data_IF_671082975862
#
_entry.id   IF_671082975862
#
_cell.length_a   1.000
_cell.length_b   1.000
_cell.length_c   1.000
_cell.angle_alpha   90.00
_cell.angle_beta   90.00
_cell.angle_gamma   90.00
#
_symmetry.space_group_name_H-M   'P 1'
#
loop_
_entity.id
_entity.type
_entity.pdbx_description
1 polymer ?
#
# COMPACT_ATOMS: atom_id res chain seq x y z
N UNK A 1 -10.77 34.10 -17.24
CA UNK A 1 -12.04 33.32 -17.50
C UNK A 1 -12.01 33.13 -16.24
N UNK A 2 -13.10 32.98 -15.22
CA UNK A 2 -13.73 32.54 -14.03
C UNK A 2 -13.22 31.14 -13.75
N UNK A 3 -12.53 30.78 -13.05
CA UNK A 3 -12.32 28.86 -13.14
C UNK A 3 -13.97 28.15 -12.13
N UNK A 4 -14.09 27.73 -13.13
CA UNK A 4 -15.76 27.41 -12.46
C UNK A 4 -15.15 25.65 -11.91
N UNK A 5 -15.59 24.98 -10.01
CA UNK A 5 -15.23 24.20 -10.00
C UNK A 5 -17.23 23.10 -9.93
N UNK A 6 -16.53 21.79 -10.86
CA UNK A 6 -17.60 20.79 -11.08
C UNK A 6 -17.09 19.82 -10.32
N UNK A 7 -18.22 18.58 -10.01
CA UNK A 7 -18.52 17.26 -9.96
C UNK A 7 -18.39 16.46 -11.18
N UNK A 8 -18.18 15.33 -11.56
CA UNK A 8 -18.71 14.40 -12.73
C UNK A 8 -19.72 13.93 -11.84
N UNK A 9 -20.91 13.55 -12.74
CA UNK A 9 -22.00 12.53 -12.82
C UNK A 9 -22.16 11.87 -13.69
N UNK A 10 -21.80 10.83 -13.68
CA UNK A 10 -22.18 9.17 -14.09
C UNK A 10 -23.24 9.14 -15.07
N UNK A 11 -23.85 8.77 -16.38
CA UNK A 11 -25.00 9.34 -16.76
C UNK A 11 -25.44 7.66 -16.99
N UNK A 12 -24.47 6.67 -16.43
CA UNK A 12 -25.13 5.69 -16.92
C UNK A 12 -25.19 4.76 -17.93
N UNK A 13 -24.54 5.46 -19.02
CA UNK A 13 -24.60 5.15 -20.44
C UNK A 13 -24.43 3.66 -21.08
N UNK A 14 -23.21 2.74 -20.18
CA UNK A 14 -22.59 1.36 -20.58
C UNK A 14 -21.56 1.98 -21.48
N UNK A 15 -21.40 3.15 -21.51
CA UNK A 15 -20.53 3.21 -23.06
C UNK A 15 -18.62 2.80 -22.80
N UNK A 16 -18.50 3.39 -21.25
CA UNK A 16 -17.28 3.02 -21.13
C UNK A 16 -17.11 1.64 -20.78
N UNK A 17 -17.75 0.89 -20.16
CA UNK A 17 -18.05 -0.29 -20.14
C UNK A 17 -17.79 -1.37 -21.14
N UNK A 18 -18.36 -0.46 -22.25
CA UNK A 18 -18.20 -1.49 -23.95
C UNK A 18 -16.93 -1.18 -24.40
N UNK A 19 -15.56 -0.17 -24.02
CA UNK A 19 -14.70 -0.23 -24.45
C UNK A 19 -13.21 -0.01 -23.27
N UNK A 20 -13.58 -1.42 -22.45
CA UNK A 20 -12.50 -1.16 -22.01
C UNK A 20 -11.45 -2.20 -21.99
N UNK A 21 -9.89 -2.07 -21.93
CA UNK A 21 -9.35 -3.14 -22.23
C UNK A 21 -9.00 -4.24 -20.51
N UNK A 22 -8.64 -2.97 -19.66
CA UNK A 22 -8.25 -3.55 -18.47
C UNK A 22 -9.06 -2.58 -17.71
N UNK A 23 -10.11 -3.16 -16.39
CA UNK A 23 -10.46 -2.69 -15.12
C UNK A 23 -9.52 -2.98 -14.41
N UNK A 24 -9.15 -2.35 -13.83
CA UNK A 24 -8.17 -2.26 -12.44
C UNK A 24 -9.21 -2.66 -11.44
N UNK A 25 -8.68 -3.58 -10.00
CA UNK A 25 -9.56 -4.09 -9.11
C UNK A 25 -8.47 -4.20 -8.05
N UNK A 26 -8.90 -4.21 -6.37
CA UNK A 26 -8.08 -4.55 -5.42
C UNK A 26 -8.66 -5.92 -5.17
N UNK A 27 -7.59 -6.35 -4.34
CA UNK A 27 -8.41 -7.44 -3.34
C UNK A 27 -10.15 -7.43 -2.02
N UNK A 28 -9.71 -5.85 -1.96
CA UNK A 28 -10.87 -5.35 -1.19
C UNK A 28 -12.00 -5.27 -2.02
N UNK A 29 -12.05 -4.89 -3.34
CA UNK A 29 -13.10 -5.06 -4.21
C UNK A 29 -13.69 -5.96 -4.46
N UNK A 30 -12.63 -7.11 -4.84
CA UNK A 30 -12.93 -8.54 -5.43
C UNK A 30 -14.03 -9.05 -4.34
N UNK A 31 -13.52 -9.09 -3.03
CA UNK A 31 -14.75 -10.02 -2.05
C UNK A 31 -15.96 -8.95 -2.12
N UNK A 32 -16.17 -7.70 -2.05
CA UNK A 32 -17.05 -6.64 -2.31
C UNK A 32 -18.30 -7.16 -3.44
N UNK A 33 -17.54 -7.21 -4.43
CA UNK A 33 -18.67 -7.95 -5.81
C UNK A 33 -18.24 -9.08 -5.40
N UNK A 34 -17.68 -10.22 -5.22
CA UNK A 34 -18.07 -11.49 -4.53
C UNK A 34 -19.57 -11.43 -3.83
N UNK A 35 -19.60 -10.78 -3.17
CA UNK A 35 -20.27 -10.73 -1.76
C UNK A 35 -21.49 -9.99 -2.55
N UNK A 36 -21.82 -9.25 -3.26
CA UNK A 36 -23.01 -8.44 -3.90
C UNK A 36 -23.37 -9.31 -5.40
N UNK A 37 -22.34 -10.33 -5.69
CA UNK A 37 -23.32 -11.72 -6.66
C UNK A 37 -23.58 -13.08 -5.70
N UNK A 38 -23.02 -12.63 -4.90
CA UNK A 38 -23.79 -13.84 -3.73
C UNK A 38 -22.67 -15.19 -4.02
N UNK A 39 -21.69 -15.16 -4.60
CA UNK A 39 -20.34 -15.73 -4.87
C UNK A 39 -19.28 -15.77 -4.30
N UNK A 40 -18.59 -16.87 -4.29
CA UNK A 40 -17.24 -16.98 -3.61
C UNK A 40 -15.85 -16.15 -3.96
N UNK A 41 -15.46 -15.70 -3.29
CA UNK A 41 -14.23 -14.89 -3.51
C UNK A 41 -13.18 -15.50 -4.84
N UNK A 42 -13.14 -17.21 -4.59
CA UNK A 42 -12.04 -17.94 -5.57
C UNK A 42 -13.08 -18.23 -6.43
N UNK A 43 -14.49 -17.96 -6.93
CA UNK A 43 -15.46 -17.88 -7.78
C UNK A 43 -15.14 -16.86 -8.72
N UNK A 44 -15.65 -15.35 -8.12
CA UNK A 44 -15.00 -14.19 -8.55
C UNK A 44 -14.25 -14.19 -9.06
N UNK A 45 -13.16 -14.60 -9.01
CA UNK A 45 -12.02 -14.91 -9.34
C UNK A 45 -11.75 -15.14 -10.88
N UNK A 46 -12.15 -16.43 -10.22
CA UNK A 46 -11.99 -17.51 -11.70
C UNK A 46 -12.81 -17.25 -12.90
N UNK A 47 -13.91 -16.73 -12.78
CA UNK A 47 -15.25 -16.26 -13.86
C UNK A 47 -14.82 -14.67 -14.08
N UNK A 48 -14.00 -13.92 -13.30
CA UNK A 48 -14.24 -12.08 -13.74
C UNK A 48 -12.87 -11.58 -14.05
N UNK A 49 -12.13 -12.30 -13.19
CA UNK A 49 -10.60 -11.72 -12.86
C UNK A 49 -9.55 -12.36 -13.76
N UNK A 50 -8.32 -11.19 -14.13
CA UNK A 50 -6.90 -11.74 -14.40
C UNK A 50 -5.94 -11.07 -13.51
N UNK A 51 -4.80 -11.56 -13.04
CA UNK A 51 -3.43 -10.87 -12.84
C UNK A 51 -2.78 -10.79 -13.63
N UNK A 52 -2.43 -9.26 -13.80
CA UNK A 52 -1.19 -8.67 -14.96
C UNK A 52 -0.51 -8.00 -14.20
N UNK A 53 0.46 -7.79 -15.23
CA UNK A 53 1.46 -6.45 -15.10
C UNK A 53 1.17 -5.60 -16.57
N UNK A 54 1.33 -4.23 -16.56
CA UNK A 54 0.62 -3.24 -17.67
C UNK A 54 1.88 -2.49 -17.58
N UNK A 55 2.04 -1.49 -18.85
CA UNK A 55 2.96 -0.76 -19.03
C UNK A 55 2.86 0.75 -17.57
N UNK A 56 1.84 0.87 -16.91
CA UNK A 56 1.45 1.60 -16.31
C UNK A 56 1.60 1.29 -14.83
N UNK A 57 1.46 -0.35 -14.91
CA UNK A 57 1.73 -0.78 -13.31
C UNK A 57 2.76 -2.13 -13.80
N UNK A 58 3.54 -1.85 -13.51
CA UNK A 58 4.78 -3.04 -13.66
C UNK A 58 4.90 -4.38 -12.75
N UNK A 59 4.56 -3.86 -11.67
CA UNK A 59 4.28 -4.81 -10.42
C UNK A 59 2.81 -5.96 -11.38
N UNK A 60 2.50 -6.81 -10.65
CA UNK A 60 1.23 -8.29 -10.94
C UNK A 60 -0.08 -7.54 -10.17
N UNK A 61 -0.90 -7.00 -10.47
CA UNK A 61 -2.49 -6.33 -10.21
C UNK A 61 -3.20 -6.97 -10.43
N UNK A 62 -4.88 -6.94 -9.73
CA UNK A 62 -5.83 -7.79 -9.92
C UNK A 62 -6.62 -6.53 -11.52
N UNK A 63 -7.26 -7.42 -12.39
CA UNK A 63 -8.02 -6.95 -13.12
C UNK A 63 -9.28 -7.65 -13.32
N UNK A 64 -10.27 -6.88 -13.92
CA UNK A 64 -12.10 -7.64 -14.10
C UNK A 64 -10.72 -8.14 -16.04
N UNK A 65 -11.38 -9.04 -16.12
CA UNK A 65 -11.56 -9.78 -17.47
C UNK A 65 -11.87 -9.62 -18.37
N UNK A 66 -11.93 -8.54 -19.70
CA UNK A 66 -13.32 -8.44 -20.35
C UNK A 66 -13.01 -9.58 -21.87
N UNK A 67 -14.17 -9.33 -22.38
CA UNK A 67 -14.44 -10.03 -23.36
C UNK A 67 -14.48 -9.55 -24.51
N UNK A 68 -13.46 -9.36 -25.84
CA UNK A 68 -13.79 -8.27 -26.80
C UNK A 68 -13.65 -6.90 -26.36
N UNK A 69 -13.04 -6.75 -25.34
CA UNK A 69 -12.98 -5.03 -24.88
C UNK A 69 -14.12 -4.57 -24.05
N UNK A 70 -15.43 -5.93 -24.06
CA UNK A 70 -16.71 -5.20 -23.29
C UNK A 70 -16.31 -5.75 -21.70
N UNK A 71 -16.57 -4.96 -20.61
CA UNK A 71 -16.94 -5.46 -19.17
C UNK A 71 -17.96 -6.70 -18.98
N UNK A 72 -17.54 -7.78 -18.54
CA UNK A 72 -18.29 -8.72 -18.13
C UNK A 72 -19.62 -8.88 -17.80
N UNK A 73 -19.89 -7.21 -16.58
CA UNK A 73 -20.94 -6.42 -16.31
C UNK A 73 -21.66 -6.03 -16.79
N UNK A 74 -21.55 -5.17 -18.14
CA UNK A 74 -22.70 -4.65 -18.69
C UNK A 74 -23.63 -5.58 -19.76
N UNK A 75 -24.47 -5.51 -18.90
CA UNK A 75 -25.94 -6.10 -19.12
C UNK A 75 -27.31 -4.97 -19.90
N UNK A 76 -27.60 -5.08 -20.86
CA UNK A 76 -28.92 -3.98 -21.67
C UNK A 76 -27.95 -3.04 -21.79
N UNK A 77 -27.02 -2.73 -21.78
CA UNK A 77 -26.36 -1.01 -21.89
C UNK A 77 -26.32 -0.47 -20.88
N UNK A 78 -26.07 -1.22 -19.59
CA UNK A 78 -25.74 -0.98 -17.97
C UNK A 78 -25.01 -1.95 -17.36
N UNK A 79 -24.46 -1.23 -16.54
CA UNK A 79 -23.69 -1.73 -15.40
C UNK A 79 -24.37 -2.91 -14.56
N UNK A 80 -24.83 -3.75 -14.04
CA UNK A 80 -25.10 -4.86 -13.93
C UNK A 80 -24.74 -4.82 -12.42
N UNK A 81 -23.82 -4.46 -11.76
CA UNK A 81 -23.29 -4.46 -10.83
C UNK A 81 -22.64 -2.92 -10.09
N UNK A 82 -23.57 -1.63 -10.76
CA UNK A 82 -23.59 -0.73 -10.43
C UNK A 82 -22.67 -0.21 -9.23
N UNK A 83 -24.06 -0.44 -8.38
CA UNK A 83 -23.57 -0.05 -6.79
C UNK A 83 -22.66 -0.64 -6.03
N UNK A 84 -22.09 -1.84 -6.70
CA UNK A 84 -20.74 -2.40 -6.25
C UNK A 84 -19.50 -2.03 -6.96
N UNK A 85 -19.87 -1.52 -7.77
CA UNK A 85 -18.92 -1.11 -9.36
C UNK A 85 -17.10 -1.27 -8.43
N UNK A 86 -16.06 -1.49 -8.87
CA UNK A 86 -14.75 -1.10 -8.58
C UNK A 86 -14.58 0.80 -8.51
N UNK A 87 -13.59 0.95 -7.41
CA UNK A 87 -13.65 2.12 -7.38
C UNK A 87 -12.62 2.54 -8.29
N UNK A 88 -12.19 2.49 -9.14
CA UNK A 88 -11.81 2.89 -10.37
C UNK A 88 -13.00 3.00 -11.22
N UNK A 89 -13.97 2.62 -11.23
CA UNK A 89 -15.34 2.77 -12.23
C UNK A 89 -16.25 3.97 -11.16
N UNK A 90 -16.22 3.84 -9.83
CA UNK A 90 -16.75 4.69 -8.97
C UNK A 90 -16.20 6.40 -9.12
N UNK A 91 -15.18 5.98 -8.70
CA UNK A 91 -13.91 7.71 -9.18
C UNK A 91 -14.01 8.03 -10.47
N UNK A 92 -14.09 7.40 -11.92
CA UNK A 92 -13.87 7.77 -13.26
C UNK A 92 -14.80 9.37 -13.03
N UNK A 93 -13.97 10.02 -14.29
CA UNK A 93 -12.65 10.02 -14.66
C UNK A 93 -11.25 10.25 -14.15
N UNK A 94 -11.78 10.39 -12.18
CA UNK A 94 -10.82 10.96 -11.31
C UNK A 94 -9.92 9.72 -11.06
N UNK A 95 -8.48 10.01 -10.88
CA UNK A 95 -7.59 9.58 -10.45
C UNK A 95 -6.81 10.30 -8.83
N UNK A 96 -7.57 11.35 -8.88
CA UNK A 96 -6.56 12.39 -8.50
C UNK A 96 -7.58 13.59 -7.74
N UNK A 97 -7.68 14.26 -6.79
CA UNK A 97 -8.57 14.87 -6.26
C UNK A 97 -9.24 16.16 -6.84
N UNK A 98 -7.77 16.71 -7.59
CA UNK A 98 -8.61 17.54 -8.62
C UNK A 98 -7.81 17.52 -9.89
N UNK A 99 -8.37 17.89 -10.87
CA UNK A 99 -7.61 18.17 -12.19
C UNK A 99 -8.56 19.16 -13.06
N UNK A 100 -7.56 20.07 -13.85
CA UNK A 100 -8.02 20.84 -15.12
C UNK A 100 -9.22 19.33 -15.97
N UNK A 101 -9.98 20.51 -16.71
CA UNK A 101 -11.02 19.72 -16.81
C UNK A 101 -10.29 19.23 -18.38
N UNK A 102 -9.10 20.22 -19.19
CA UNK A 102 -8.61 19.77 -20.55
C UNK A 102 -7.73 18.89 -20.28
N UNK A 103 -7.30 19.08 -19.19
CA UNK A 103 -6.12 17.59 -18.82
C UNK A 103 -6.76 15.88 -19.07
N UNK A 104 -7.87 16.44 -18.30
CA UNK A 104 -8.51 15.17 -17.54
C UNK A 104 -9.68 14.53 -19.34
N UNK A 105 -10.32 15.94 -20.03
CA UNK A 105 -10.44 15.25 -21.70
C UNK A 105 -8.87 14.28 -22.38
N UNK A 106 -8.20 15.29 -22.16
CA UNK A 106 -6.85 14.88 -23.16
C UNK A 106 -6.51 13.03 -22.50
N UNK A 107 -6.63 12.73 -21.34
CA UNK A 107 -6.27 11.59 -20.77
C UNK A 107 -7.90 10.74 -21.12
N UNK A 108 -8.75 10.71 -21.13
CA UNK A 108 -10.03 9.98 -21.32
C UNK A 108 -9.79 10.17 -23.15
N UNK A 109 -9.49 10.93 -23.88
CA UNK A 109 -9.57 10.80 -25.19
C UNK A 109 -7.92 9.73 -25.68
N UNK A 110 -7.11 9.98 -25.40
CA UNK A 110 -6.00 9.12 -25.06
C UNK A 110 -6.26 7.64 -25.06
N UNK A 111 -6.74 7.26 -23.76
CA UNK A 111 -7.30 6.44 -23.46
C UNK A 111 -8.30 5.16 -23.84
N UNK A 112 -9.26 6.10 -24.24
CA UNK A 112 -10.59 5.65 -24.68
C UNK A 112 -11.22 6.40 -25.79
N UNK A 113 -11.14 6.72 -26.98
CA UNK A 113 -11.32 7.69 -27.80
C UNK A 113 -13.18 7.74 -28.46
N UNK A 114 -13.57 6.28 -28.06
CA UNK A 114 -15.00 6.01 -28.42
C UNK A 114 -15.74 7.20 -27.14
N UNK A 115 -15.50 7.38 -26.28
CA UNK A 115 -15.79 8.64 -25.27
C UNK A 115 -15.86 9.68 -25.65
N UNK A 116 -15.10 10.18 -26.79
CA UNK A 116 -14.99 11.79 -26.57
C UNK A 116 -16.71 12.15 -27.54
N UNK A 117 -17.07 11.41 -28.29
CA UNK A 117 -18.62 12.02 -28.78
C UNK A 117 -19.56 12.11 -27.80
N UNK A 118 -19.40 10.84 -26.47
CA UNK A 118 -20.33 10.47 -25.94
C UNK A 118 -20.74 10.40 -24.30
N UNK A 119 -19.32 10.77 -23.99
CA UNK A 119 -19.21 11.11 -22.50
C UNK A 119 -19.63 12.36 -21.82
N UNK A 120 -20.32 12.16 -20.54
CA UNK A 120 -20.75 13.79 -20.43
C UNK A 120 -19.98 14.59 -19.88
N UNK A 121 -18.70 14.08 -20.04
CA UNK A 121 -17.25 14.57 -19.49
C UNK A 121 -16.99 16.08 -20.43
N UNK A 122 -17.05 15.79 -21.75
CA UNK A 122 -17.08 16.34 -22.86
C UNK A 122 -17.44 17.67 -22.92
N UNK A 123 -18.88 17.40 -22.58
CA UNK A 123 -19.57 19.05 -22.49
C UNK A 123 -19.43 20.07 -21.37
N UNK A 124 -18.55 19.15 -20.52
CA UNK A 124 -17.49 20.51 -19.85
C UNK A 124 -17.01 21.67 -20.54
N UNK A 125 -16.27 22.79 -19.65
CA UNK A 125 -15.35 23.53 -20.11
C UNK A 125 -14.16 23.25 -19.83
N UNK A 126 -13.45 23.43 -21.01
CA UNK A 126 -11.87 22.91 -20.58
C UNK A 126 -11.31 23.84 -19.15
N UNK A 127 -11.65 25.22 -19.33
CA UNK A 127 -11.23 25.84 -18.31
C UNK A 127 -11.94 25.23 -16.54
N UNK A 128 -12.34 24.58 -16.52
CA UNK A 128 -13.66 24.01 -15.39
C UNK A 128 -12.19 23.21 -14.23
N UNK A 129 -12.53 23.28 -13.00
CA UNK A 129 -12.01 22.04 -12.30
C UNK A 129 -12.64 21.47 -12.01
N UNK A 130 -12.18 20.18 -12.29
CA UNK A 130 -12.54 18.66 -11.32
C UNK A 130 -12.25 18.32 -10.14
N UNK A 131 -13.44 18.25 -9.18
CA UNK A 131 -13.35 17.44 -8.07
C UNK A 131 -14.00 16.09 -8.41
N UNK A 132 -13.06 15.30 -7.64
CA UNK A 132 -12.75 13.94 -6.88
C UNK A 132 -13.12 13.40 -5.83
N UNK A 133 -14.10 12.64 -5.67
CA UNK A 133 -14.79 12.45 -4.14
C UNK A 133 -13.39 11.97 -3.60
N UNK A 134 -12.94 12.49 -2.61
CA UNK A 134 -11.85 12.61 -1.46
C UNK A 134 -11.37 11.39 -0.90
N UNK A 135 -12.50 10.96 -0.33
CA UNK A 135 -13.16 9.56 0.66
C UNK A 135 -12.41 8.13 -0.07
N UNK A 136 -13.19 8.34 -1.42
CA UNK A 136 -13.30 7.39 -2.09
C UNK A 136 -11.89 7.37 -2.98
N UNK A 137 -11.65 8.41 -3.23
CA UNK A 137 -10.09 7.67 -3.59
C UNK A 137 -8.97 7.64 -2.70
N UNK A 138 -9.57 8.41 -1.63
CA UNK A 138 -7.91 7.90 -0.29
C UNK A 138 -8.69 6.63 -0.28
N UNK A 139 -9.74 5.70 0.23
CA UNK A 139 -9.53 4.50 0.27
C UNK A 139 -9.40 3.62 -1.01
N UNK A 140 -9.22 4.25 -2.32
CA UNK A 140 -8.70 3.50 -3.58
C UNK A 140 -7.36 3.29 -3.41
N UNK A 141 -6.77 4.61 -3.28
CA UNK A 141 -5.05 4.23 -3.06
C UNK A 141 -4.50 3.91 -1.89
N UNK A 142 -5.31 3.14 -0.56
CA UNK A 142 -5.01 2.28 0.32
C UNK A 142 -4.88 0.76 -0.05
N UNK A 143 -6.27 0.60 -0.75
CA UNK A 143 -6.56 -1.01 -1.05
C UNK A 143 -5.85 -0.89 -2.33
N UNK A 144 -5.29 -0.27 -2.98
CA UNK A 144 -4.07 0.27 -4.49
C UNK A 144 -2.61 -0.16 -3.04
N UNK A 145 -2.12 0.42 -2.36
CA UNK A 145 -0.68 -0.17 -2.33
C UNK A 145 -0.70 -1.14 -1.12
N UNK A 146 -2.02 -1.85 -0.48
CA UNK A 146 -2.00 -3.21 -0.54
C UNK A 146 -1.67 -4.07 -1.14
N UNK A 147 -2.27 -3.97 -1.84
CA UNK A 147 -1.94 -5.10 -3.40
C UNK A 147 -0.94 -5.34 -3.86
N UNK A 148 -0.05 -3.64 -4.04
CA UNK A 148 1.13 -3.46 -4.64
C UNK A 148 2.24 -4.44 -3.52
N UNK A 149 2.26 -3.67 -2.94
CA UNK A 149 2.90 -4.62 -1.89
C UNK A 149 2.78 -5.94 -1.54
N UNK A 150 1.72 -6.43 -1.27
CA UNK A 150 1.59 -7.68 -1.42
C UNK A 150 2.10 -9.06 -2.35
N UNK A 151 1.73 -8.83 -4.01
CA UNK A 151 2.35 -8.75 -5.48
C UNK A 151 3.66 -8.87 -5.37
N UNK A 152 4.04 -7.54 -4.54
CA UNK A 152 5.42 -7.62 -4.95
C UNK A 152 6.07 -8.68 -3.31
N UNK A 153 5.75 -8.62 -2.38
CA UNK A 153 5.78 -10.06 -1.55
C UNK A 153 5.78 -11.55 -2.13
N UNK A 154 4.90 -11.44 -2.27
CA UNK A 154 4.09 -12.86 -2.48
C UNK A 154 4.15 -13.47 -3.89
N UNK A 155 4.75 -12.56 -4.95
CA UNK A 155 5.05 -13.10 -6.65
C UNK A 155 3.64 -13.45 -7.26
N UNK A 156 3.51 -14.59 -7.83
CA UNK A 156 2.52 -15.29 -8.58
C UNK A 156 1.27 -15.89 -7.45
N UNK A 157 0.14 -15.29 -7.74
CA UNK A 157 -0.92 -16.27 -6.99
C UNK A 157 -0.66 -16.49 -5.59
N UNK A 158 -0.86 -15.62 -4.44
CA UNK A 158 -0.98 -16.11 -3.33
C UNK A 158 -2.35 -15.97 -2.73
N UNK A 159 -2.72 -16.54 -1.35
CA UNK A 159 -4.43 -15.98 -0.84
C UNK A 159 -4.63 -14.84 -0.64
N UNK A 160 -5.35 -14.57 -1.79
CA UNK A 160 -6.28 -12.72 -1.61
C UNK A 160 -7.40 -12.59 -0.68
N UNK A 161 -7.05 -13.24 0.84
CA UNK A 161 -8.14 -13.12 2.03
C UNK A 161 -6.64 -12.46 2.53
N UNK A 162 -5.79 -12.63 2.60
CA UNK A 162 -4.41 -11.53 3.15
C UNK A 162 -4.79 -10.17 2.59
N UNK A 163 -4.42 -9.36 1.43
CA UNK A 163 -4.28 -8.86 1.06
C UNK A 163 -5.87 -7.67 1.23
N UNK A 164 -7.25 -8.59 1.12
CA UNK A 164 -8.55 -8.39 1.93
C UNK A 164 -8.53 -7.97 3.12
N UNK A 165 -7.81 -8.35 4.34
CA UNK A 165 -8.37 -8.11 5.60
C UNK A 165 -7.02 -7.20 5.72
N UNK A 166 -6.06 -7.06 5.41
CA UNK A 166 -5.08 -5.93 5.24
C UNK A 166 -5.73 -4.47 5.13
N UNK A 167 -6.38 -4.71 3.76
CA UNK A 167 -6.74 -3.27 3.32
C UNK A 167 -8.35 -3.07 3.98
N UNK A 168 -8.75 -3.90 4.17
CA UNK A 168 -10.30 -3.66 4.78
C UNK A 168 -10.13 -3.43 6.82
N UNK A 169 -8.90 -3.28 7.12
CA UNK A 169 -8.33 -2.80 8.18
C UNK A 169 -7.94 -1.48 8.08
N UNK A 170 -7.37 -1.39 7.13
CA UNK A 170 -6.27 0.09 7.17
C UNK A 170 -7.38 1.24 6.24
N UNK A 171 -8.11 0.89 5.30
CA UNK A 171 -9.22 1.89 4.71
C UNK A 171 -10.13 2.20 6.10
N UNK A 172 -9.85 1.83 7.16
CA UNK A 172 -10.99 2.21 8.64
C UNK A 172 -9.77 2.74 9.40
N UNK A 173 -8.60 2.95 8.80
CA UNK A 173 -7.49 3.37 10.04
C UNK A 173 -7.40 4.99 9.81
N UNK A 174 -7.17 5.89 10.64
CA UNK A 174 -7.41 7.42 10.58
C UNK A 174 -6.34 7.90 10.11
N UNK A 175 -4.93 7.28 11.11
CA UNK A 175 -3.55 7.90 10.27
C UNK A 175 -3.64 7.39 8.75
N UNK A 176 -3.63 5.98 8.25
CA UNK A 176 -3.28 6.18 7.08
C UNK A 176 -4.60 6.62 5.94
N UNK A 177 -5.73 6.38 6.68
CA UNK A 177 -6.68 7.33 5.76
C UNK A 177 -6.41 9.02 5.45
N UNK A 178 -5.54 9.38 6.43
CA UNK A 178 -5.24 10.99 6.28
C UNK A 178 -3.73 11.14 5.86
N UNK A 179 -3.07 9.93 5.47
CA UNK A 179 -1.95 9.58 4.46
C UNK A 179 -2.30 9.76 3.48
N UNK A 180 -3.53 8.51 2.93
CA UNK A 180 -4.23 8.73 1.80
C UNK A 180 -4.45 9.76 1.18
N UNK A 181 -5.23 10.88 2.09
CA UNK A 181 -5.73 12.02 1.78
C UNK A 181 -4.94 12.91 1.20
N UNK A 182 -3.35 12.91 1.89
CA UNK A 182 -2.60 13.81 1.40
C UNK A 182 -2.17 13.79 0.28
N UNK A 183 -1.45 12.44 -0.04
CA UNK A 183 -0.95 11.69 -1.03
C UNK A 183 -2.44 11.92 -2.54
N UNK A 184 -3.73 12.09 -2.25
CA UNK A 184 -4.71 12.10 -3.07
C UNK A 184 -4.29 13.43 -3.82
N UNK A 185 -4.08 14.33 -2.82
CA UNK A 185 -4.08 15.95 -3.68
C UNK A 185 -2.78 16.09 -4.58
N UNK A 186 -1.80 15.96 -4.24
CA UNK A 186 -0.73 16.12 -4.96
C UNK A 186 -0.38 14.70 -5.55
N UNK A 187 -0.39 13.78 -6.44
CA UNK A 187 0.23 12.71 -6.65
C UNK A 187 1.50 13.20 -7.89
N UNK A 188 1.91 14.41 -8.13
CA UNK A 188 2.87 14.21 -8.98
C UNK A 188 4.00 14.58 -8.00
N UNK A 189 3.92 14.65 -6.53
CA UNK A 189 5.38 14.69 -6.23
C UNK A 189 5.38 13.24 -5.50
N UNK A 190 6.37 12.62 -5.51
CA UNK A 190 7.09 11.53 -5.33
C UNK A 190 5.90 11.25 -3.82
N UNK A 191 5.84 10.05 -3.35
CA UNK A 191 4.70 9.50 -2.46
C UNK A 191 5.75 9.88 -1.14
N UNK A 192 7.19 10.51 -1.54
CA UNK A 192 7.53 10.83 -0.28
C UNK A 192 7.43 12.48 0.60
N UNK A 193 6.62 13.05 0.19
CA UNK A 193 6.04 14.55 0.47
C UNK A 193 5.11 14.47 1.41
N UNK A 194 4.28 13.36 1.94
CA UNK A 194 3.08 13.22 2.81
C UNK A 194 2.34 12.24 3.49
N UNK A 195 3.82 11.31 3.73
CA UNK A 195 3.87 10.14 4.97
C UNK A 195 3.18 9.07 4.70
N UNK A 196 3.05 8.72 3.01
CA UNK A 196 2.60 7.66 2.49
C UNK A 196 3.89 6.70 2.67
N UNK A 197 4.83 7.00 3.03
CA UNK A 197 6.54 5.82 3.32
C UNK A 197 5.63 4.69 4.48
N UNK A 198 5.61 6.04 5.34
CA UNK A 198 5.35 5.16 6.83
C UNK A 198 3.96 3.93 6.44
N UNK A 199 2.78 4.70 6.08
CA UNK A 199 1.64 3.75 5.30
C UNK A 199 1.90 2.57 4.94
N UNK A 200 3.18 2.55 3.70
CA UNK A 200 3.40 1.93 3.01
C UNK A 200 4.15 0.44 3.58
N UNK A 201 5.29 0.94 4.32
CA UNK A 201 5.34 0.53 5.50
C UNK A 201 5.20 -0.41 6.33
N UNK A 202 3.79 0.19 7.04
CA UNK A 202 3.29 -0.49 7.90
C UNK A 202 2.01 -0.90 7.48
N UNK A 203 1.78 -1.14 6.15
CA UNK A 203 1.17 -2.56 4.66
C UNK A 203 1.93 -3.64 4.94
N UNK A 204 3.24 -3.52 4.63
CA UNK A 204 4.39 -4.04 4.12
C UNK A 204 4.46 -5.24 5.63
N UNK A 205 4.60 -4.71 6.57
CA UNK A 205 4.82 -5.48 7.60
C UNK A 205 3.70 -6.65 8.43
N UNK A 206 2.51 -5.40 7.96
CA UNK A 206 1.42 -6.55 8.49
C UNK A 206 0.95 -7.72 7.37
N UNK A 207 1.13 -7.34 5.52
CA UNK A 207 1.10 -8.35 4.90
C UNK A 207 1.92 -9.22 5.39
N UNK A 208 3.15 -8.92 5.58
CA UNK A 208 4.11 -10.34 5.63
C UNK A 208 3.77 -10.93 6.96
N UNK A 209 3.69 -10.51 8.24
CA UNK A 209 3.00 -11.21 9.44
C UNK A 209 1.43 -12.19 9.16
N UNK A 210 0.80 -11.41 8.50
CA UNK A 210 -0.39 -12.10 7.67
C UNK A 210 0.03 -13.18 6.50
N UNK A 211 0.76 -13.34 5.75
CA UNK A 211 1.62 -14.25 5.63
C UNK A 211 1.84 -15.66 6.25
N UNK A 212 2.71 -14.55 7.65
CA UNK A 212 3.83 -15.78 8.16
C UNK A 212 2.86 -16.71 9.37
N UNK A 213 1.12 -15.80 9.07
CA UNK A 213 0.24 -16.31 10.74
C UNK A 213 0.76 -15.76 11.67
N UNK A 214 1.09 -14.54 11.61
CA UNK A 214 1.91 -13.88 12.65
C UNK A 214 1.16 -12.72 12.81
N UNK A 215 1.18 -11.95 14.25
CA UNK A 215 0.77 -10.87 14.81
C UNK A 215 1.49 -9.88 14.90
N UNK A 216 1.38 -8.75 13.86
CA UNK A 216 1.86 -7.27 13.75
C UNK A 216 1.70 -6.34 15.18
N UNK A 217 3.01 -5.73 15.66
CA UNK A 217 2.67 -4.68 16.72
C UNK A 217 3.82 -3.37 15.85
N UNK A 218 3.41 -2.33 16.00
CA UNK A 218 4.31 -0.99 15.53
C UNK A 218 5.05 -0.70 16.81
N UNK A 219 6.22 -0.45 16.86
CA UNK A 219 6.63 0.53 18.04
C UNK A 219 7.69 1.83 17.53
N UNK A 220 7.14 2.46 18.08
CA UNK A 220 7.56 3.79 17.51
C UNK A 220 9.07 3.75 18.16
N UNK A 221 9.90 4.48 17.29
CA UNK A 221 11.13 4.93 17.30
C UNK A 221 11.84 6.28 17.06
N UNK A 222 12.42 6.73 17.91
CA UNK A 222 13.46 7.68 17.44
C UNK A 222 14.62 7.26 17.38
N UNK A 223 15.54 7.57 16.60
CA UNK A 223 17.32 7.05 16.22
C UNK A 223 17.77 8.10 16.44
N UNK A 224 18.87 7.86 16.57
CA UNK A 224 19.83 8.14 17.80
C UNK A 224 20.96 7.87 17.10
N UNK A 225 21.84 8.55 16.47
CA UNK A 225 23.07 8.21 16.10
C UNK A 225 23.83 8.22 17.05
N UNK A 226 24.45 7.02 17.33
CA UNK A 226 25.82 6.24 18.32
C UNK A 226 26.97 6.33 18.00
N UNK A 227 28.13 6.58 18.36
CA UNK A 227 29.33 6.84 17.88
C UNK A 227 29.76 5.39 17.98
N UNK A 228 30.50 4.64 17.16
CA UNK A 228 31.93 3.15 17.03
C UNK A 228 32.31 3.62 18.67
N UNK A 229 31.83 2.55 19.23
CA UNK A 229 32.09 1.67 20.04
C UNK A 229 32.91 0.24 19.49
N UNK A 230 34.65 0.18 19.57
CA UNK A 230 35.43 -0.17 19.17
C UNK A 230 35.28 -1.68 19.88
N UNK A 231 34.25 -2.41 20.88
CA UNK A 231 33.81 -3.83 21.31
C UNK A 231 32.85 -4.28 20.21
N UNK A 232 31.86 -3.44 19.37
CA UNK A 232 30.76 -4.04 19.03
C UNK A 232 30.73 -3.58 17.71
N UNK A 233 31.39 -2.65 17.13
CA UNK A 233 31.45 -2.08 15.56
C UNK A 233 30.19 -0.95 15.89
N UNK A 234 29.83 -0.70 14.30
CA UNK A 234 28.38 0.43 14.43
C UNK A 234 27.36 -0.44 14.77
N UNK A 235 26.94 0.44 15.99
CA UNK A 235 25.18 0.10 16.18
C UNK A 235 24.03 1.50 16.30
N UNK A 236 22.79 0.88 16.01
CA UNK A 236 21.96 1.95 15.96
C UNK A 236 20.99 1.93 17.79
N UNK A 237 20.87 2.97 18.10
CA UNK A 237 20.32 2.91 19.40
C UNK A 237 18.71 4.40 18.74
N UNK A 238 18.25 3.12 19.22
CA UNK A 238 16.60 3.76 19.20
C UNK A 238 15.90 3.96 20.36
N UNK A 239 15.21 4.73 20.48
CA UNK A 239 14.56 5.16 21.53
C UNK A 239 12.72 4.96 21.79
N UNK A 240 12.23 3.81 22.39
CA UNK A 240 10.79 4.09 22.18
C UNK A 240 10.19 4.29 23.64
N UNK A 241 8.86 4.41 23.75
CA UNK A 241 8.23 4.55 24.47
C UNK A 241 8.40 3.33 25.76
N UNK A 242 8.11 3.44 26.92
CA UNK A 242 8.19 2.95 28.07
C UNK A 242 8.01 1.47 28.03
N UNK A 243 6.66 1.29 27.44
CA UNK A 243 5.89 -0.01 27.42
C UNK A 243 6.43 -0.27 26.51
N UNK A 244 6.59 -0.44 25.10
CA UNK A 244 6.88 -0.78 24.53
C UNK A 244 8.43 -1.20 24.40
N UNK A 245 9.20 -0.24 24.95
CA UNK A 245 10.87 -0.57 25.54
C UNK A 245 10.89 -1.88 26.68
N UNK A 246 9.61 -1.89 27.77
CA UNK A 246 9.84 -3.17 28.54
C UNK A 246 9.05 -3.94 27.71
N UNK A 247 8.71 -4.15 27.08
CA UNK A 247 8.20 -5.51 25.71
C UNK A 247 9.25 -6.09 25.40
N UNK A 248 10.16 -5.09 24.45
CA UNK A 248 11.31 -5.87 23.90
C UNK A 248 12.05 -6.53 25.09
N UNK A 249 12.36 -5.55 26.34
CA UNK A 249 13.18 -6.49 27.14
C UNK A 249 12.28 -7.36 27.80
N UNK A 250 11.31 -7.66 28.23
CA UNK A 250 10.85 -9.55 28.51
C UNK A 250 10.72 -10.48 27.55
N UNK A 251 10.69 -9.76 25.91
CA UNK A 251 11.13 -10.55 25.00
C UNK A 251 12.37 -11.11 24.83
N UNK A 252 13.60 -9.88 24.92
CA UNK A 252 14.66 -10.71 25.38
C UNK A 252 15.35 -11.08 26.15
N UNK A 253 14.93 -10.69 27.20
CA UNK A 253 15.39 -11.59 29.02
C UNK A 253 14.73 -13.16 28.85
N UNK A 254 13.68 -13.46 28.36
CA UNK A 254 13.13 -14.59 27.83
C UNK A 254 13.60 -15.93 27.01
N UNK A 255 15.07 -15.45 26.58
CA UNK A 255 15.32 -15.89 25.47
C UNK A 255 14.16 -16.36 24.09
N UNK A 256 13.10 -15.54 24.44
CA UNK A 256 12.01 -14.97 23.54
C UNK A 256 12.35 -14.63 21.82
N UNK A 257 12.92 -13.71 22.29
CA UNK A 257 13.56 -12.47 21.49
C UNK A 257 14.63 -12.85 20.24
N UNK A 258 14.52 -13.77 19.22
CA UNK A 258 16.01 -14.24 18.14
C UNK A 258 15.21 -13.38 16.96
N UNK A 259 16.04 -12.50 16.39
CA UNK A 259 15.85 -12.31 15.18
C UNK A 259 16.18 -12.39 13.75
N UNK A 260 16.48 -14.03 13.69
CA UNK A 260 17.53 -14.68 12.91
C UNK A 260 16.52 -14.50 11.58
N UNK A 261 15.71 -14.64 11.64
CA UNK A 261 14.23 -13.99 10.34
C UNK A 261 14.27 -12.83 9.94
N UNK A 262 14.98 -11.92 9.37
CA UNK A 262 15.01 -10.18 9.47
C UNK A 262 14.52 -10.70 7.66
N UNK A 263 13.69 -9.79 7.27
CA UNK A 263 13.32 -9.26 6.13
C UNK A 263 13.65 -8.04 5.78
N UNK A 264 14.88 -7.40 5.03
CA UNK A 264 14.97 -6.06 4.68
C UNK A 264 14.58 -5.80 3.41
N UNK A 265 13.52 -5.24 2.94
CA UNK A 265 12.45 -4.19 1.79
C UNK A 265 13.56 -3.38 1.30
N UNK A 266 14.20 -3.53 0.32
CA UNK A 266 14.36 -2.28 -0.31
C UNK A 266 13.11 -1.85 -1.29
N UNK A 267 12.62 -0.35 -0.76
CA UNK A 267 11.34 -0.26 -1.68
C UNK A 267 11.88 0.22 -3.22
N UNK A 268 11.64 -0.08 -4.00
CA UNK A 268 11.73 -0.12 -5.97
C UNK A 268 11.18 1.39 -6.17
N UNK A 269 10.37 1.81 -5.21
CA UNK A 269 9.44 2.86 -5.39
C UNK A 269 10.54 4.36 -4.97
N UNK A 270 11.77 4.27 -4.31
CA UNK A 270 12.94 4.52 -4.05
C UNK A 270 14.24 4.96 -4.02
N UNK A 271 14.98 5.67 -4.76
CA UNK A 271 16.36 5.70 -4.71
C UNK A 271 17.03 6.13 -3.87
N UNK A 272 17.41 4.57 -2.93
CA UNK A 272 18.12 4.29 -1.75
C UNK A 272 17.63 4.21 -0.56
N UNK A 273 16.00 3.87 -0.26
CA UNK A 273 15.64 4.01 1.51
C UNK A 273 15.45 2.27 1.70
N UNK A 274 15.51 1.85 2.61
CA UNK A 274 15.52 0.50 3.11
C UNK A 274 14.01 0.36 4.38
N UNK A 275 13.16 -0.47 4.28
CA UNK A 275 12.37 -1.02 5.48
C UNK A 275 12.88 -1.76 5.81
N UNK A 276 13.54 -2.00 7.22
CA UNK A 276 13.26 -3.31 7.97
C UNK A 276 12.61 -3.99 8.45
N UNK A 277 11.88 -5.00 8.20
CA UNK A 277 10.79 -5.68 8.83
C UNK A 277 11.70 -7.04 9.52
N UNK A 278 11.83 -7.41 10.96
CA UNK A 278 12.11 -8.71 11.43
C UNK A 278 10.93 -9.27 12.21
N UNK A 279 11.18 -10.62 12.03
CA UNK A 279 10.04 -11.35 12.73
C UNK A 279 10.87 -12.27 13.83
N UNK A 280 9.84 -11.80 14.91
CA UNK A 280 10.55 -12.79 16.48
C UNK A 280 9.49 -13.71 16.21
N UNK A 281 9.60 -15.22 15.70
CA UNK A 281 9.08 -15.98 15.41
C UNK A 281 10.23 -17.27 16.73
N UNK A 282 9.98 -17.23 18.31
CA UNK A 282 9.02 -17.81 18.57
C UNK A 282 8.21 -18.96 17.89
N UNK A 283 8.09 -20.08 17.77
CA UNK A 283 6.97 -21.29 16.99
C UNK A 283 5.75 -21.49 18.14
N UNK A 284 6.04 -20.66 19.22
CA UNK A 284 4.85 -20.83 20.42
C UNK A 284 4.18 -19.12 19.91
N UNK A 285 5.02 -18.18 19.90
CA UNK A 285 4.64 -16.97 20.41
C UNK A 285 3.64 -15.91 19.23
N UNK A 286 4.01 -16.52 17.70
CA UNK A 286 3.43 -15.58 16.76
C UNK A 286 3.63 -13.90 16.61
N UNK A 287 4.88 -13.72 16.90
CA UNK A 287 4.97 -11.90 16.56
C UNK A 287 5.78 -11.48 15.44
N UNK A 288 5.25 -10.70 15.05
CA UNK A 288 6.43 -9.44 13.68
C UNK A 288 6.87 -8.30 14.51
N UNK A 289 8.29 -7.82 14.57
CA UNK A 289 8.62 -6.31 14.79
C UNK A 289 9.45 -5.68 13.61
N UNK A 290 8.93 -4.71 13.18
CA UNK A 290 9.29 -3.72 12.32
C UNK A 290 9.79 -2.94 12.32
N UNK A 291 10.95 -2.53 11.81
CA UNK A 291 11.60 -0.73 11.57
C UNK A 291 11.87 -0.32 10.88
N UNK A 292 11.74 1.05 10.78
CA UNK A 292 11.78 2.07 9.70
C UNK A 292 13.14 2.56 9.84
N UNK A 293 14.05 2.17 8.73
CA UNK A 293 15.27 3.03 8.33
C UNK A 293 14.99 4.37 7.51
N UNK A 294 15.03 5.37 7.95
CA UNK A 294 15.08 6.31 7.27
C UNK A 294 16.76 6.77 6.17
N UNK A 295 17.06 5.65 6.23
CA UNK A 295 18.72 5.65 5.49
C UNK A 295 19.12 5.40 4.45
N UNK A 296 19.90 5.51 3.63
CA UNK A 296 21.00 5.34 2.13
C UNK A 296 21.07 3.42 2.47
N UNK A 297 20.38 2.72 0.92
CA UNK A 297 20.76 1.44 1.00
C UNK A 297 22.65 1.18 0.96
N UNK A 298 23.42 2.55 0.79
CA UNK A 298 24.45 2.77 0.95
C UNK A 298 24.78 2.23 2.19
N UNK A 299 24.11 3.16 3.21
CA UNK A 299 24.81 3.29 4.28
C UNK A 299 24.37 1.98 5.05
N UNK A 300 22.97 1.19 4.88
CA UNK A 300 22.84 -0.39 5.14
C UNK A 300 23.82 -1.39 4.91
N UNK A 301 24.09 -1.39 3.71
CA UNK A 301 25.89 -2.12 3.55
C UNK A 301 26.64 -1.64 4.15
N UNK A 302 26.98 -0.20 4.22
CA UNK A 302 28.10 -0.07 5.03
C UNK A 302 28.14 -0.74 6.25
N UNK A 303 26.96 -0.10 6.68
CA UNK A 303 26.90 -0.81 8.65
C UNK A 303 26.86 -2.62 8.77
N UNK A 304 26.82 -3.30 7.69
CA UNK A 304 26.49 -4.68 7.70
C UNK A 304 27.39 -5.28 6.96
N UNK A 305 28.45 -4.41 6.02
CA UNK A 305 29.25 -4.97 5.25
C UNK A 305 28.72 -6.11 4.00
N UNK A 306 27.45 -5.03 3.50
CA UNK A 306 26.88 -6.31 2.31
C UNK A 306 26.31 -7.06 2.74
N UNK A 307 26.19 -7.16 4.15
CA UNK A 307 24.77 -8.35 4.91
C UNK A 307 25.97 -9.64 5.55
N UNK A 308 26.95 -9.47 5.42
CA UNK A 308 28.28 -9.97 6.06
C UNK A 308 28.15 -10.28 7.35
N UNK A 309 27.52 -8.87 8.17
CA UNK A 309 27.57 -8.83 9.79
C UNK A 309 26.57 -8.42 10.16
N UNK A 310 25.87 -8.69 11.29
CA UNK A 310 24.43 -8.35 11.57
C UNK A 310 24.56 -6.55 12.18
N UNK A 311 23.68 -6.00 11.83
CA UNK A 311 23.24 -4.68 12.05
C UNK A 311 22.63 -5.12 13.87
N UNK A 312 23.90 -4.43 14.94
CA UNK A 312 23.44 -4.35 16.00
C UNK A 312 22.42 -3.06 16.36
N UNK A 313 21.09 -3.35 17.09
CA UNK A 313 20.20 -2.68 17.70
C UNK A 313 20.22 -2.32 18.95
N UNK A 314 19.87 -1.37 19.36
CA UNK A 314 19.82 -1.18 20.99
C UNK A 314 18.66 -0.25 21.29
N UNK A 315 17.98 -0.48 21.92
CA UNK A 315 16.59 0.13 22.62
C UNK A 315 16.73 1.09 24.05
N UNK A 316 16.46 2.34 24.39
CA UNK A 316 16.33 2.93 25.15
C UNK A 316 15.09 3.62 25.30
N UNK A 317 14.48 3.62 26.72
CA UNK A 317 13.14 3.88 27.03
C UNK A 317 13.23 5.99 27.03
N UNK A 318 11.94 6.23 26.17
CA UNK A 318 12.36 7.64 26.18
C UNK A 318 12.17 8.25 27.85
N UNK A 319 11.73 7.75 28.89
CA UNK A 319 11.66 7.93 29.89
C UNK A 319 12.04 6.50 31.13
N UNK A 320 13.11 7.34 31.97
CA UNK A 320 13.12 6.36 33.39
C UNK A 320 14.35 6.23 33.55
N UNK A 321 15.58 6.14 34.09
CA UNK A 321 16.78 6.32 33.65
C UNK A 321 17.49 4.34 34.22
N UNK A 322 16.39 3.74 34.95
CA UNK A 322 16.79 2.64 35.20
C UNK A 322 16.52 1.45 34.67
N UNK A 323 16.07 1.52 33.15
CA UNK A 323 16.16 0.19 32.30
C UNK A 323 16.92 0.19 31.73
N UNK A 324 17.42 -1.31 31.96
CA UNK A 324 18.52 -1.68 31.12
C UNK A 324 18.76 -2.01 29.40
N UNK A 325 19.55 -1.57 28.94
CA UNK A 325 19.37 -1.20 27.41
C UNK A 325 19.16 -2.88 26.55
N UNK A 326 18.61 -2.91 26.30
CA UNK A 326 17.67 -3.80 25.42
C UNK A 326 18.45 -4.49 23.81
N UNK A 327 19.32 -4.75 23.90
CA UNK A 327 20.11 -4.99 22.47
C UNK A 327 20.15 -6.37 21.76
N UNK A 328 20.10 -6.23 20.29
CA UNK A 328 20.19 -7.64 19.59
C UNK A 328 20.78 -7.36 17.81
N UNK A 329 20.79 -8.45 17.60
CA UNK A 329 21.90 -8.29 16.21
C UNK A 329 20.74 -8.54 14.98
N UNK A 330 20.78 -7.91 14.11
CA UNK A 330 19.77 -8.00 12.95
C UNK A 330 20.37 -8.85 12.41
N UNK A 331 20.25 -9.72 11.63
CA UNK A 331 21.06 -10.35 10.21
C UNK A 331 20.32 -9.81 9.08
N UNK A 332 20.61 -8.62 8.84
CA UNK A 332 20.22 -7.61 7.35
C UNK A 332 20.23 -8.69 5.91
N UNK A 333 19.36 -9.37 5.61
CA UNK A 333 19.25 -10.25 3.82
C UNK A 333 19.11 -8.59 2.73
N UNK A 334 20.48 -8.17 2.24
CA UNK A 334 20.20 -7.05 1.35
C UNK A 334 20.49 -7.70 -0.08
#
# INVERSE_FOLDING_TARGET
>A
MKKVIRDFECAMCGRCCASQDLVQLTAYELYGLARHLEIEPAEFFSRYCVTASTTQNPTLHLYIKTEDGRCPFLKDNKCSVHEARPYACMAYPMRVYWSLTEDMKAFVRSKYPALEKTCSLFRLNDGDVLLGDYELLSRQTLAWWVDDAYFSLAGEMADLSIPYRVADFYIHDKEMMEAAKRYVVNPYHPPSAFGAELAYARISLMLQAAIWNATASFVPVKVQEAKEDERLGKFILLTADADSAKALGLLAKSGRLDLARTLAMASNAYGGRHVIASMHGSSSDHIAIGFIFHESGTIIRELTDDGKKPLYIFFKPETGDEVKLVGFPLNVKI
#
